data_IF_762960661399
#
_entry.id   IF_762960661399
#
_cell.length_a   1.000
_cell.length_b   1.000
_cell.length_c   1.000
_cell.angle_alpha   90.00
_cell.angle_beta   90.00
_cell.angle_gamma   90.00
#
_symmetry.space_group_name_H-M   'P 1'
#
loop_
_entity.id
_entity.type
_entity.pdbx_description
1 polymer ?
#
# COMPACT_ATOMS: atom_id res chain seq x y z
N UNK A 1 -16.00 22.09 3.45
CA UNK A 1 -17.00 22.06 4.08
C UNK A 1 -16.65 21.53 5.46
N UNK A 2 -16.68 22.59 6.38
CA UNK A 2 -16.18 22.07 8.15
C UNK A 2 -16.14 21.03 8.69
N UNK A 3 -17.77 20.52 8.21
CA UNK A 3 -18.37 19.49 8.89
C UNK A 3 -17.45 17.64 8.00
N UNK A 4 -17.13 17.60 7.03
CA UNK A 4 -16.48 16.62 6.57
C UNK A 4 -15.01 16.21 7.03
N UNK A 5 -13.95 17.89 6.77
CA UNK A 5 -12.85 17.44 7.61
C UNK A 5 -12.11 16.71 9.02
N UNK A 6 -13.68 16.75 10.35
CA UNK A 6 -13.01 16.21 11.27
C UNK A 6 -13.11 15.01 11.00
N UNK A 7 -14.13 14.27 10.49
CA UNK A 7 -14.17 12.77 9.71
C UNK A 7 -13.16 12.16 9.14
N UNK A 8 -12.04 12.96 8.72
CA UNK A 8 -11.35 12.39 7.78
C UNK A 8 -10.25 12.43 8.85
N UNK A 9 -9.69 14.10 9.32
CA UNK A 9 -8.22 13.89 10.04
C UNK A 9 -8.57 13.18 11.40
N UNK A 10 -9.43 12.81 12.30
CA UNK A 10 -10.01 12.18 13.06
C UNK A 10 -8.92 11.01 13.39
N UNK A 11 -9.45 10.23 12.25
CA UNK A 11 -8.85 8.60 12.50
C UNK A 11 -7.75 8.46 11.72
N UNK A 12 -6.83 9.19 11.50
CA UNK A 12 -5.52 10.01 10.85
C UNK A 12 -4.85 9.93 12.08
N UNK A 13 -5.13 11.16 12.72
CA UNK A 13 -4.69 12.08 13.83
C UNK A 13 -4.72 10.49 15.18
N UNK A 14 -5.65 9.68 14.96
CA UNK A 14 -5.84 8.50 16.33
C UNK A 14 -5.11 7.78 15.77
N UNK A 15 -5.24 7.20 14.65
CA UNK A 15 -4.16 6.27 13.96
C UNK A 15 -2.87 6.30 14.06
N UNK A 16 -2.39 7.92 14.12
CA UNK A 16 -1.07 8.52 14.18
C UNK A 16 -0.31 8.31 15.50
N UNK A 17 -1.26 8.61 16.05
CA UNK A 17 -1.29 8.72 18.32
C UNK A 17 -0.76 7.35 18.43
N UNK A 18 -1.55 6.11 17.85
CA UNK A 18 -1.55 4.70 18.43
C UNK A 18 -0.63 3.97 18.10
N UNK A 19 -0.33 4.29 16.71
CA UNK A 19 0.90 3.69 16.01
C UNK A 19 2.49 4.67 16.55
N UNK A 20 2.50 5.44 17.24
CA UNK A 20 3.61 6.41 17.79
C UNK A 20 3.68 5.59 19.74
N UNK A 21 3.16 5.48 20.22
CA UNK A 21 2.83 5.17 21.46
C UNK A 21 3.88 4.06 21.90
N UNK A 22 4.73 4.69 22.80
CA UNK A 22 6.01 3.82 22.82
C UNK A 22 6.18 2.71 23.50
N UNK A 23 6.46 1.53 23.07
CA UNK A 23 7.10 0.06 23.24
C UNK A 23 5.45 -0.58 23.44
N UNK A 24 4.55 0.27 22.91
CA UNK A 24 3.25 -0.75 22.57
C UNK A 24 2.85 -1.59 21.67
N UNK A 25 4.08 -1.47 20.25
CA UNK A 25 3.98 -2.00 19.23
C UNK A 25 3.10 -2.50 18.39
N UNK A 26 1.63 -1.23 18.50
CA UNK A 26 0.23 -1.53 18.07
C UNK A 26 0.41 -1.68 16.49
N UNK A 27 1.43 -1.22 16.03
CA UNK A 27 1.70 -1.13 14.64
C UNK A 27 3.06 -2.23 13.83
N UNK A 28 3.48 -2.58 14.90
CA UNK A 28 4.77 -3.73 14.01
C UNK A 28 3.64 -5.30 14.36
N UNK A 29 4.30 -5.71 12.94
CA UNK A 29 3.91 -6.95 12.56
C UNK A 29 4.57 -8.32 13.65
N UNK A 30 4.36 -9.90 13.60
CA UNK A 30 5.03 -10.35 14.48
C UNK A 30 6.15 -10.99 14.44
N UNK A 31 6.74 -10.71 13.59
CA UNK A 31 8.44 -10.61 12.93
C UNK A 31 9.18 -9.36 13.73
N UNK A 32 8.08 -8.12 13.15
CA UNK A 32 8.57 -6.90 13.89
C UNK A 32 9.27 -6.99 15.60
N UNK A 33 7.82 -7.37 16.02
CA UNK A 33 7.72 -7.84 17.47
C UNK A 33 8.92 -8.75 17.80
N UNK A 34 9.23 -9.69 17.36
CA UNK A 34 10.24 -10.56 17.52
C UNK A 34 11.89 -9.76 17.35
N UNK A 35 12.14 -9.66 16.01
CA UNK A 35 13.47 -8.62 16.17
C UNK A 35 13.21 -7.40 16.97
N UNK A 36 12.61 -7.28 17.85
CA UNK A 36 12.45 -6.02 18.81
C UNK A 36 12.43 -6.60 20.28
N UNK A 37 11.69 -7.61 20.61
CA UNK A 37 11.51 -8.07 21.94
C UNK A 37 12.16 -9.68 22.09
N UNK A 38 12.93 -10.45 20.90
CA UNK A 38 13.12 -11.45 20.94
C UNK A 38 14.59 -12.01 21.78
N UNK A 39 14.77 -13.27 22.10
CA UNK A 39 16.06 -13.72 22.26
C UNK A 39 16.97 -13.79 21.32
N UNK A 40 18.62 -13.39 21.60
CA UNK A 40 19.63 -13.58 20.34
C UNK A 40 19.40 -14.76 20.00
N UNK A 41 18.84 -16.14 20.22
CA UNK A 41 18.68 -16.71 19.18
C UNK A 41 17.85 -17.15 18.15
N UNK A 42 16.29 -16.47 18.63
CA UNK A 42 15.41 -16.43 17.95
C UNK A 42 15.55 -15.28 16.94
N UNK A 43 16.52 -14.34 17.40
CA UNK A 43 17.06 -13.73 15.94
C UNK A 43 18.03 -13.89 15.10
N UNK A 44 19.01 -15.37 15.81
CA UNK A 44 19.32 -15.77 15.00
C UNK A 44 18.92 -16.78 14.18
N UNK A 45 17.74 -17.47 14.06
CA UNK A 45 16.54 -18.25 13.63
C UNK A 45 16.46 -17.44 12.04
N UNK A 46 16.05 -16.25 12.32
CA UNK A 46 15.32 -15.11 11.44
C UNK A 46 16.60 -14.74 10.43
N UNK A 47 17.68 -14.47 11.22
CA UNK A 47 19.01 -14.42 10.40
C UNK A 47 19.19 -15.67 9.54
N UNK A 48 19.54 -16.55 9.76
CA UNK A 48 19.42 -17.79 9.22
C UNK A 48 19.11 -18.27 7.77
N UNK A 49 17.33 -17.85 8.09
CA UNK A 49 16.46 -18.25 6.51
C UNK A 49 16.48 -17.33 5.97
N UNK A 50 16.93 -15.91 6.56
CA UNK A 50 17.73 -14.61 5.16
C UNK A 50 18.96 -15.24 4.42
N UNK A 51 19.70 -15.57 5.45
CA UNK A 51 21.02 -16.02 4.92
C UNK A 51 21.97 -14.37 5.14
N UNK A 52 21.77 -14.15 6.15
CA UNK A 52 22.29 -13.00 6.66
C UNK A 52 22.96 -12.83 8.23
N UNK A 53 24.01 -12.29 8.59
CA UNK A 53 24.45 -11.89 10.09
C UNK A 53 23.39 -11.89 10.93
N UNK A 54 23.51 -12.20 12.35
CA UNK A 54 22.55 -12.10 13.07
C UNK A 54 22.51 -10.36 13.94
N UNK A 55 22.55 -9.75 12.79
CA UNK A 55 22.28 -8.13 12.96
C UNK A 55 21.56 -7.59 12.61
N UNK A 56 20.73 -6.58 13.77
CA UNK A 56 19.31 -6.27 13.23
C UNK A 56 19.05 -5.15 11.90
N UNK A 57 20.47 -4.28 12.03
CA UNK A 57 20.61 -3.47 10.84
C UNK A 57 20.43 -4.55 9.55
N UNK A 58 21.36 -5.80 9.15
CA UNK A 58 21.47 -6.57 8.07
C UNK A 58 20.19 -7.53 7.93
N UNK A 59 19.58 -7.86 8.75
CA UNK A 59 18.03 -8.50 8.80
C UNK A 59 17.17 -7.18 8.38
N UNK A 60 17.13 -5.85 8.46
CA UNK A 60 16.35 -5.05 8.28
C UNK A 60 16.21 -4.99 6.47
N UNK A 61 17.71 -4.92 6.62
CA UNK A 61 18.62 -4.38 5.03
C UNK A 61 17.69 -5.67 4.08
N UNK A 62 18.19 -7.07 4.09
CA UNK A 62 17.45 -8.20 3.73
C UNK A 62 15.69 -8.28 3.76
N UNK A 63 15.04 -7.92 4.53
CA UNK A 63 13.10 -7.80 4.71
C UNK A 63 13.63 -6.76 3.75
N UNK A 64 14.03 -5.75 3.22
CA UNK A 64 13.16 -5.08 2.46
C UNK A 64 13.85 -5.64 0.47
N UNK A 65 14.03 -6.32 0.59
CA UNK A 65 14.93 -6.92 -0.84
C UNK A 65 14.31 -8.46 -0.78
N UNK A 66 13.71 -9.18 0.17
CA UNK A 66 13.44 -10.04 0.45
C UNK A 66 11.72 -10.67 -0.42
N UNK A 67 11.60 -11.99 -0.88
CA UNK A 67 10.65 -11.90 -1.94
C UNK A 67 8.83 -11.86 -0.71
N UNK A 68 7.96 -11.28 -1.13
CA UNK A 68 7.29 -11.33 -0.01
C UNK A 68 6.33 -12.84 0.43
N UNK A 69 6.90 -13.98 -0.17
CA UNK A 69 6.50 -15.33 0.03
C UNK A 69 7.45 -15.85 1.04
N UNK A 70 8.85 -15.06 1.46
CA UNK A 70 9.97 -15.10 2.68
C UNK A 70 9.13 -14.65 3.23
N UNK A 71 8.93 -13.19 3.42
CA UNK A 71 8.40 -12.41 4.36
C UNK A 71 7.34 -13.15 4.89
N UNK A 72 6.24 -13.81 4.34
CA UNK A 72 5.21 -14.44 5.11
C UNK A 72 5.96 -15.79 5.55
N UNK A 73 6.42 -16.36 5.19
CA UNK A 73 7.02 -17.33 6.63
C UNK A 73 7.67 -16.85 7.59
N UNK A 74 8.23 -16.21 7.72
CA UNK A 74 9.34 -15.27 8.72
C UNK A 74 8.18 -14.77 9.86
N UNK A 75 7.14 -14.43 8.72
CA UNK A 75 5.93 -13.92 9.81
C UNK A 75 5.13 -14.75 10.21
N UNK A 76 4.75 -16.39 9.77
CA UNK A 76 4.19 -17.73 10.36
C UNK A 76 5.01 -18.26 11.42
N UNK A 77 6.40 -18.27 10.86
CA UNK A 77 7.56 -19.02 12.22
C UNK A 77 7.14 -17.51 13.52
N UNK A 78 7.28 -16.53 13.13
CA UNK A 78 7.36 -15.39 14.36
C UNK A 78 6.16 -15.81 15.55
N UNK A 79 4.97 -15.75 14.74
CA UNK A 79 3.83 -16.29 15.09
C UNK A 79 3.65 -17.81 15.84
N UNK A 80 4.57 -18.68 15.90
CA UNK A 80 5.23 -20.08 16.12
C UNK A 80 5.97 -19.88 17.16
N UNK A 81 6.91 -19.18 17.32
CA UNK A 81 7.32 -18.52 18.42
C UNK A 81 7.12 -17.48 19.44
N UNK A 82 5.80 -17.56 19.15
CA UNK A 82 4.82 -16.85 20.37
C UNK A 82 4.61 -15.23 20.01
N UNK A 83 5.09 -14.51 18.94
CA UNK A 83 5.10 -13.52 18.80
C UNK A 83 3.50 -13.14 18.42
N UNK A 84 3.26 -11.80 18.40
CA UNK A 84 1.57 -11.48 17.52
C UNK A 84 2.23 -9.68 16.99
N UNK A 85 1.06 -10.14 15.73
CA UNK A 85 0.85 -8.38 15.51
C UNK A 85 -0.14 -7.68 16.38
N UNK A 86 0.42 -6.33 16.14
CA UNK A 86 -0.31 -5.67 16.62
C UNK A 86 -1.52 -5.38 16.33
N UNK A 87 -2.35 -4.72 16.76
CA UNK A 87 -3.82 -4.46 16.22
C UNK A 87 -3.78 -3.52 15.30
N UNK A 88 -3.11 -2.64 14.68
CA UNK A 88 -2.77 -1.77 13.87
C UNK A 88 -2.53 -2.62 12.57
N UNK A 89 -1.51 -3.69 12.91
CA UNK A 89 -0.92 -4.54 11.66
C UNK A 89 -2.04 -5.12 11.47
N UNK A 90 -2.31 -6.19 12.40
CA UNK A 90 -3.69 -6.46 12.11
C UNK A 90 -4.79 -5.75 11.25
N UNK A 91 -5.19 -5.07 11.35
CA UNK A 91 -6.36 -4.43 10.52
C UNK A 91 -5.48 -3.80 9.32
N UNK A 92 -4.40 -3.22 9.43
CA UNK A 92 -3.56 -3.27 8.26
C UNK A 92 -3.82 -4.32 7.05
N UNK A 93 -3.27 -5.27 7.23
CA UNK A 93 -3.17 -6.44 6.69
C UNK A 93 -4.58 -7.30 6.06
N UNK A 94 -5.53 -6.59 7.22
CA UNK A 94 -6.68 -7.68 6.67
C UNK A 94 -7.46 -6.32 5.74
N UNK A 95 -7.66 -5.34 6.01
CA UNK A 95 -8.63 -3.87 5.49
C UNK A 95 -7.64 -3.69 4.52
N UNK A 96 -6.23 -3.40 4.17
CA UNK A 96 -5.46 -2.93 3.12
C UNK A 96 -4.71 -4.28 2.17
N UNK A 97 -4.35 -4.77 2.94
CA UNK A 97 -3.39 -5.98 2.80
C UNK A 97 -4.01 -7.58 1.41
N UNK A 98 -5.54 -7.65 2.07
CA UNK A 98 -6.26 -8.02 1.31
C UNK A 98 -7.12 -7.40 0.06
N UNK A 99 -6.99 -6.05 0.13
CA UNK A 99 -7.76 -4.72 -0.49
C UNK A 99 -8.74 -5.22 -0.58
N UNK A 100 -9.55 -5.57 0.97
CA UNK A 100 -11.10 -5.01 1.35
C UNK A 100 -11.67 -3.49 1.32
N UNK A 101 -10.34 -2.71 1.79
CA UNK A 101 -11.11 -1.14 2.54
C UNK A 101 -11.26 -0.77 0.63
N UNK A 102 -10.34 -0.86 -0.39
CA UNK A 102 -10.09 -0.14 -1.78
C UNK A 102 -11.55 -0.34 -2.52
N UNK A 103 -11.45 -1.90 -2.37
CA UNK A 103 -13.13 -2.35 -2.80
C UNK A 103 -14.46 -1.64 -2.19
N UNK A 104 -14.82 -1.69 -0.89
CA UNK A 104 -15.36 -0.72 0.15
C UNK A 104 -15.56 0.63 -0.49
N UNK A 105 -14.43 1.37 -0.81
CA UNK A 105 -14.03 2.91 -0.86
C UNK A 105 -14.73 2.61 -2.58
N UNK A 106 -15.07 1.89 -3.61
CA UNK A 106 -15.11 1.68 -4.35
C UNK A 106 -16.54 1.95 -4.50
N UNK A 107 -17.42 1.18 -3.71
CA UNK A 107 -18.93 0.48 -3.49
C UNK A 107 -19.33 1.75 -2.97
N UNK A 108 -18.61 2.69 -2.06
CA UNK A 108 -19.37 3.81 -1.00
C UNK A 108 -19.28 4.78 -2.41
N UNK A 109 -18.17 5.26 -3.52
CA UNK A 109 -18.30 6.02 -4.30
C UNK A 109 -19.52 6.13 -5.09
N UNK A 110 -19.27 4.39 -5.42
CA UNK A 110 -20.30 4.20 -6.82
C UNK A 110 -21.73 4.37 -6.01
N UNK A 111 -22.31 4.10 -4.61
CA UNK A 111 -23.53 4.03 -4.18
C UNK A 111 -23.77 6.02 -3.80
N UNK A 112 -22.70 6.97 -3.71
CA UNK A 112 -23.04 8.42 -3.85
C UNK A 112 -22.89 8.68 -5.02
N UNK A 113 -23.08 7.80 -5.99
CA UNK A 113 -22.65 9.08 -7.48
C UNK A 113 -24.11 9.09 -7.88
N UNK A 114 -24.46 10.07 -7.85
CA UNK A 114 -25.77 10.79 -8.99
C UNK A 114 -25.48 10.60 -10.41
N UNK A 115 -26.28 9.49 -10.91
CA UNK A 115 -26.30 9.19 -12.28
C UNK A 115 -27.45 9.95 -12.94
N UNK A 116 -27.88 10.84 -12.27
CA UNK A 116 -29.08 11.57 -13.13
C UNK A 116 -28.24 12.51 -14.41
N UNK A 117 -27.92 12.97 -14.16
CA UNK A 117 -26.62 13.78 -15.43
C UNK A 117 -26.41 13.31 -16.33
N UNK A 118 -26.49 12.00 -16.34
CA UNK A 118 -25.56 11.42 -17.36
C UNK A 118 -26.53 10.29 -17.97
N UNK A 119 -28.12 10.27 -17.36
CA UNK A 119 -28.89 9.79 -18.11
C UNK A 119 -29.61 11.07 -18.63
N UNK A 120 -29.95 11.98 -18.28
CA UNK A 120 -30.31 13.08 -18.75
C UNK A 120 -29.81 13.50 -19.90
N UNK A 121 -28.52 13.63 -20.21
CA UNK A 121 -27.74 14.05 -21.43
C UNK A 121 -26.40 12.85 -21.63
N UNK A 122 -26.76 11.50 -22.23
CA UNK A 122 -26.06 10.69 -22.63
C UNK A 122 -24.55 10.73 -23.31
N UNK A 123 -24.65 12.45 -24.07
CA UNK A 123 -23.17 12.59 -24.26
C UNK A 123 -21.96 13.03 -23.82
N UNK A 124 -22.75 13.17 -22.74
CA UNK A 124 -21.50 13.50 -20.98
C UNK A 124 -20.65 11.64 -21.29
N UNK A 125 -21.07 10.60 -21.32
CA UNK A 125 -20.39 9.30 -21.85
C UNK A 125 -18.85 9.73 -22.48
N UNK A 126 -18.83 10.57 -23.84
CA UNK A 126 -17.48 10.69 -24.29
C UNK A 126 -17.23 11.45 -23.51
N UNK A 127 -17.22 12.34 -22.23
CA UNK A 127 -16.21 13.05 -21.55
C UNK A 127 -15.44 12.00 -20.21
N UNK A 128 -15.93 10.40 -20.19
CA UNK A 128 -15.52 9.71 -19.46
C UNK A 128 -14.68 9.16 -20.23
N UNK A 129 -14.97 8.63 -21.93
CA UNK A 129 -14.06 7.83 -22.98
C UNK A 129 -12.73 9.28 -23.41
N UNK A 130 -13.46 10.33 -23.11
CA UNK A 130 -11.88 11.06 -23.42
C UNK A 130 -11.15 11.05 -22.41
N UNK A 131 -11.29 10.93 -21.07
CA UNK A 131 -10.75 10.72 -19.93
C UNK A 131 -9.90 8.88 -19.79
N UNK A 132 -10.55 8.56 -20.41
CA UNK A 132 -9.89 6.97 -20.53
C UNK A 132 -8.93 6.96 -21.39
N UNK A 133 -9.13 7.52 -22.41
CA UNK A 133 -7.82 7.87 -23.45
C UNK A 133 -6.94 8.65 -22.73
N UNK A 134 -7.14 9.42 -21.89
CA UNK A 134 -6.05 10.28 -21.45
C UNK A 134 -4.97 9.44 -20.69
N UNK A 135 -5.63 8.83 -19.49
CA UNK A 135 -4.73 7.59 -19.16
C UNK A 135 -3.67 7.02 -20.08
N UNK A 136 -4.58 6.02 -21.06
CA UNK A 136 -3.84 5.22 -21.96
C UNK A 136 -2.66 6.06 -22.40
N UNK A 137 -2.62 7.33 -23.27
CA UNK A 137 -2.16 8.11 -23.81
C UNK A 137 -0.54 9.06 -22.96
N UNK A 138 -1.10 9.01 -21.60
CA UNK A 138 0.04 9.36 -20.93
C UNK A 138 0.95 7.94 -20.44
N UNK A 139 0.19 6.72 -20.35
CA UNK A 139 1.00 5.84 -20.05
C UNK A 139 2.21 5.41 -21.59
N UNK A 140 1.86 5.31 -22.35
CA UNK A 140 2.18 5.09 -23.95
C UNK A 140 3.41 6.27 -24.04
N UNK A 141 2.82 7.52 -23.53
CA UNK A 141 3.90 8.75 -23.52
C UNK A 141 5.11 8.08 -22.76
N UNK A 142 4.72 8.07 -21.39
CA UNK A 142 5.93 7.31 -20.76
C UNK A 142 6.83 6.67 -21.33
N UNK A 143 6.62 5.54 -21.72
CA UNK A 143 6.73 4.53 -22.36
C UNK A 143 7.60 4.99 -23.89
N UNK A 144 7.31 5.84 -24.44
CA UNK A 144 7.96 6.52 -25.67
C UNK A 144 8.83 7.61 -25.37
N UNK A 145 8.89 8.18 -23.93
CA UNK A 145 9.92 8.92 -23.47
C UNK A 145 11.47 7.88 -23.11
N UNK A 146 10.89 6.93 -22.43
CA UNK A 146 11.36 5.70 -22.09
C UNK A 146 12.38 5.24 -23.82
N UNK A 147 11.88 4.58 -24.15
CA UNK A 147 12.35 4.10 -25.79
C UNK A 147 13.26 5.15 -26.26
N UNK A 148 13.24 6.47 -26.44
CA UNK A 148 13.83 7.45 -26.75
C UNK A 148 15.11 8.01 -26.11
N UNK A 149 14.90 7.11 -24.72
CA UNK A 149 16.33 7.57 -23.87
C UNK A 149 16.36 9.05 -23.17
N UNK A 150 14.85 9.80 -23.29
CA UNK A 150 15.19 10.88 -22.21
C UNK A 150 14.65 11.05 -21.50
N UNK A 151 13.95 9.73 -20.44
CA UNK A 151 13.94 9.48 -19.07
C UNK A 151 13.64 8.03 -19.06
N UNK A 152 14.22 7.39 -18.07
CA UNK A 152 14.04 5.76 -17.53
C UNK A 152 12.81 5.72 -17.05
N UNK A 153 11.68 5.33 -17.60
CA UNK A 153 10.91 4.87 -16.64
C UNK A 153 10.73 3.05 -16.80
N UNK A 154 10.79 3.10 -15.61
CA UNK A 154 10.03 1.41 -15.74
C UNK A 154 8.53 1.13 -15.54
N UNK A 155 8.19 0.01 -16.74
CA UNK A 155 7.08 -0.29 -16.44
C UNK A 155 5.69 -0.36 -15.48
N UNK A 156 5.95 -0.56 -14.07
CA UNK A 156 5.34 -0.38 -13.59
C UNK A 156 5.42 1.35 -13.13
N UNK A 157 6.45 2.23 -13.01
CA UNK A 157 6.19 3.46 -12.97
C UNK A 157 5.16 4.26 -14.38
N UNK A 158 5.68 3.89 -15.29
CA UNK A 158 4.65 3.92 -16.44
C UNK A 158 3.07 3.51 -16.42
N UNK A 159 2.81 2.81 -15.76
CA UNK A 159 1.49 2.45 -15.22
C UNK A 159 1.09 3.22 -14.56
N UNK A 160 1.93 3.48 -13.06
CA UNK A 160 1.36 4.59 -11.97
C UNK A 160 1.31 6.11 -12.41
N UNK A 161 2.17 6.38 -13.24
CA UNK A 161 1.89 7.89 -14.26
C UNK A 161 0.50 7.57 -14.58
N UNK A 162 0.12 6.61 -15.63
CA UNK A 162 -0.82 7.03 -16.15
C UNK A 162 -2.60 6.80 -14.91
N UNK A 163 -2.27 6.22 -13.72
CA UNK A 163 -3.60 5.62 -12.57
C UNK A 163 -3.48 7.27 -12.30
N UNK A 164 -2.94 8.10 -11.83
CA UNK A 164 -3.09 9.25 -11.29
C UNK A 164 -3.25 9.96 -12.12
N UNK A 165 -3.55 10.25 -13.56
CA UNK A 165 -4.51 10.51 -14.40
C UNK A 165 -5.72 10.44 -14.49
N UNK A 166 -6.33 9.03 -14.02
CA UNK A 166 -7.50 8.87 -13.46
C UNK A 166 -8.43 9.93 -12.91
N UNK A 167 -7.57 10.54 -12.10
CA UNK A 167 -8.09 11.74 -10.62
C UNK A 167 -8.96 10.46 -9.56
N UNK A 168 -8.44 9.45 -10.01
CA UNK A 168 -9.26 9.04 -8.50
C UNK A 168 -8.57 8.73 -7.28
N UNK A 169 -8.49 9.59 -6.24
CA UNK A 169 -7.28 9.56 -5.20
C UNK A 169 -7.03 8.14 -4.64
N UNK A 170 -7.88 8.10 -4.47
CA UNK A 170 -7.91 6.00 -3.50
C UNK A 170 -7.13 5.26 -4.26
N UNK A 171 -7.64 4.93 -5.38
CA UNK A 171 -6.65 4.33 -6.84
C UNK A 171 -5.71 4.85 -7.00
N UNK A 172 -5.40 5.87 -7.15
CA UNK A 172 -4.22 6.18 -7.44
C UNK A 172 -2.83 6.08 -6.02
N UNK A 173 -3.35 6.18 -4.90
CA UNK A 173 -3.04 5.49 -3.85
C UNK A 173 -1.94 4.58 -3.71
N UNK A 174 -3.54 3.71 -3.62
CA UNK A 174 -3.49 2.27 -3.67
C UNK A 174 -2.39 1.69 -4.71
N UNK A 175 -2.96 1.81 -5.72
CA UNK A 175 -1.85 0.79 -6.88
C UNK A 175 -0.74 1.44 -7.02
N UNK A 176 -0.19 2.89 -6.51
CA UNK A 176 0.79 3.51 -6.99
C UNK A 176 1.68 2.69 -6.12
N UNK A 177 1.24 3.09 -4.70
CA UNK A 177 2.29 2.44 -3.75
C UNK A 177 2.19 1.36 -3.97
N UNK A 178 1.62 0.40 -4.74
CA UNK A 178 2.02 -1.31 -5.00
C UNK A 178 3.29 -1.67 -6.16
N UNK A 179 2.80 -0.64 -6.96
CA UNK A 179 3.76 -0.85 -8.52
C UNK A 179 5.09 -0.06 -8.53
N UNK A 180 4.83 0.80 -7.80
CA UNK A 180 6.07 1.99 -7.67
C UNK A 180 5.90 2.87 -6.29
N UNK A 181 6.91 1.84 -4.91
CA UNK A 181 7.08 2.60 -3.83
C UNK A 181 7.76 2.89 -3.66
N UNK A 182 8.78 3.87 -4.53
CA UNK A 182 9.78 4.81 -4.26
C UNK A 182 9.56 6.21 -4.85
#
# INVERSE_FOLDING_TARGET
SRKFEPLLLLPIGFGGLLSNIPEAGLAMTALENLLHLGSPEQIAVIAAQLGVSPDLAAIKTAMTSAPISMINQLEALSVDMGYSAGILALFYKVAIGYGIAPLVIFMGVGAMTDFGPLLANPKTLLLGAAAQFGIFATVLGALALNYFGIIEFTLPQAASIGIIGGADGPTAIYLTSKLAPE
#
